data_IF_437411891551
#
_entry.id   IF_437411891551
#
_cell.length_a   1.000
_cell.length_b   1.000
_cell.length_c   1.000
_cell.angle_alpha   90.00
_cell.angle_beta   90.00
_cell.angle_gamma   90.00
#
_symmetry.space_group_name_H-M   'P 1'
#
loop_
_entity.id
_entity.type
_entity.pdbx_description
1 polymer ?
#
# COMPACT_ATOMS: atom_id res chain seq x y z
N UNK A 1 -5.32 -10.74 -27.62
CA UNK A 1 -4.07 -10.67 -26.82
C UNK A 1 -4.37 -10.42 -25.40
N UNK A 2 -3.64 -11.22 -24.29
CA UNK A 2 -3.90 -10.38 -22.79
C UNK A 2 -2.41 -9.48 -23.30
N UNK A 3 -2.60 -8.14 -22.59
CA UNK A 3 -1.52 -7.17 -22.81
C UNK A 3 -1.21 -7.67 -21.28
N UNK A 4 -0.27 -7.83 -21.30
CA UNK A 4 1.00 -7.91 -19.31
C UNK A 4 0.50 -6.61 -19.59
N UNK A 5 0.01 -6.25 -18.02
CA UNK A 5 0.27 -4.54 -17.01
C UNK A 5 1.53 -4.48 -17.15
N UNK A 6 2.37 -3.42 -17.18
CA UNK A 6 3.33 -2.87 -17.15
C UNK A 6 3.67 -2.80 -15.36
N UNK A 7 4.64 -2.81 -15.27
CA UNK A 7 5.13 -2.78 -13.61
C UNK A 7 5.85 -1.88 -13.73
N UNK A 8 5.35 -0.88 -13.09
CA UNK A 8 5.95 0.23 -12.67
C UNK A 8 6.79 0.27 -11.38
N UNK A 9 6.53 -0.42 -10.27
CA UNK A 9 7.49 -0.56 -9.05
C UNK A 9 6.56 -2.25 -8.61
N UNK A 10 7.80 -2.78 -7.96
CA UNK A 10 7.78 -3.74 -7.49
C UNK A 10 9.27 -4.24 -6.09
N UNK A 11 8.73 -4.27 -4.87
CA UNK A 11 9.41 -4.41 -4.03
C UNK A 11 9.46 -5.55 -3.11
N UNK A 12 8.85 -6.53 -3.77
CA UNK A 12 8.34 -8.06 -2.38
C UNK A 12 6.94 -7.62 -2.02
N UNK A 13 7.12 -6.44 -1.33
CA UNK A 13 5.94 -6.01 -0.42
C UNK A 13 4.82 -5.27 -1.08
N UNK A 14 4.64 -4.65 -2.20
CA UNK A 14 3.96 -3.91 -2.73
C UNK A 14 4.27 -3.86 -4.22
N UNK A 15 3.31 -3.85 -5.33
CA UNK A 15 3.10 -4.29 -7.02
C UNK A 15 2.65 -2.74 -7.50
N UNK A 16 2.63 -1.85 -8.26
CA UNK A 16 2.24 -1.38 -8.76
C UNK A 16 2.12 -0.90 -10.21
N UNK A 17 1.64 -1.50 -11.06
CA UNK A 17 1.10 -1.43 -12.46
C UNK A 17 0.21 -0.90 -13.36
N UNK A 18 -0.42 -0.75 -14.17
CA UNK A 18 -1.06 -0.09 -14.94
C UNK A 18 -2.69 -0.40 -14.25
N UNK A 19 -2.92 -1.60 -13.61
CA UNK A 19 -4.08 -1.57 -13.28
C UNK A 19 -4.50 -1.08 -11.58
N UNK A 20 -3.52 -1.39 -11.07
CA UNK A 20 -3.91 -1.07 -9.98
C UNK A 20 -2.29 -1.00 -8.72
N UNK A 21 -3.01 -0.83 -7.36
CA UNK A 21 -1.66 -1.61 -6.35
C UNK A 21 -2.22 -3.00 -5.96
N UNK A 22 -1.26 -3.80 -6.13
CA UNK A 22 -1.59 -5.42 -4.92
C UNK A 22 -0.71 -5.07 -3.96
N UNK A 23 -1.10 -5.35 -2.79
CA UNK A 23 -0.11 -5.67 -1.44
C UNK A 23 -0.35 -6.85 -1.29
N UNK A 24 1.06 -7.14 -0.99
CA UNK A 24 1.35 -9.18 -0.70
C UNK A 24 1.49 -8.85 1.39
N UNK A 25 0.83 -10.36 1.20
CA UNK A 25 0.94 -10.69 2.87
C UNK A 25 -0.66 -10.21 3.42
N UNK A 26 -1.17 -9.30 2.86
CA UNK A 26 -2.48 -8.48 3.42
C UNK A 26 -3.42 -9.04 4.20
N UNK A 27 -4.00 -10.18 4.00
CA UNK A 27 -5.21 -10.94 4.99
C UNK A 27 -4.87 -11.92 5.95
N UNK A 28 -5.03 -11.44 6.92
CA UNK A 28 -4.58 -12.03 8.06
C UNK A 28 -5.89 -13.55 8.47
N UNK A 29 -5.52 -14.57 8.53
CA UNK A 29 -3.89 -15.45 9.08
C UNK A 29 -3.27 -15.90 7.68
N UNK A 30 -3.58 -16.14 6.53
CA UNK A 30 -3.01 -16.94 5.24
C UNK A 30 -2.42 -16.08 4.62
N UNK A 31 -1.83 -14.72 4.85
CA UNK A 31 -0.89 -13.86 4.11
C UNK A 31 -1.46 -14.04 2.43
N UNK A 32 -2.67 -13.82 2.37
CA UNK A 32 -2.87 -13.69 1.05
C UNK A 32 -2.76 -12.13 -0.05
N UNK A 33 -2.43 -12.37 -0.85
CA UNK A 33 -2.87 -10.62 -1.52
C UNK A 33 -3.65 -9.70 -1.56
N UNK A 34 -3.63 -8.41 -1.61
CA UNK A 34 -4.88 -7.62 -1.80
C UNK A 34 -5.16 -7.06 -3.11
N UNK A 35 -5.09 -7.19 -4.38
CA UNK A 35 -5.25 -6.22 -5.37
C UNK A 35 -6.68 -4.81 -4.74
N UNK A 36 -5.59 -3.82 -5.42
CA UNK A 36 -6.81 -2.70 -5.62
C UNK A 36 -6.47 -1.61 -6.95
N UNK A 37 -8.01 -2.07 -7.21
CA UNK A 37 -7.43 -1.25 -8.72
C UNK A 37 -7.67 0.38 -8.27
N UNK A 38 -7.22 1.16 -9.24
CA UNK A 38 -7.15 2.75 -9.36
C UNK A 38 -8.35 3.42 -8.77
N UNK A 39 -9.40 3.00 -9.67
CA UNK A 39 -11.20 3.08 -9.56
C UNK A 39 -11.45 3.42 -7.60
N UNK A 40 -11.03 2.88 -6.89
CA UNK A 40 -10.84 2.24 -5.67
C UNK A 40 -10.51 3.68 -4.51
N UNK A 41 -9.42 3.79 -5.26
CA UNK A 41 -8.33 4.85 -3.88
C UNK A 41 -8.73 5.96 -4.42
N UNK A 42 -9.43 6.78 -3.22
CA UNK A 42 -9.76 8.35 -2.80
C UNK A 42 -8.69 8.94 -2.73
N UNK A 43 -7.55 8.55 -2.14
CA UNK A 43 -6.47 9.54 -1.96
C UNK A 43 -5.14 8.81 -1.72
N UNK A 44 -4.12 9.19 -1.80
CA UNK A 44 -3.07 8.32 -1.24
C UNK A 44 -1.74 9.20 -0.36
N UNK A 45 -1.72 9.42 0.94
CA UNK A 45 -0.99 9.92 1.30
C UNK A 45 0.20 9.36 1.93
N UNK A 46 1.67 10.18 2.47
CA UNK A 46 2.81 9.64 3.06
C UNK A 46 2.93 10.07 4.48
N UNK A 47 2.69 9.31 5.89
CA UNK A 47 2.91 9.22 6.96
C UNK A 47 4.37 8.53 7.64
N UNK A 48 4.92 10.03 8.14
CA UNK A 48 6.25 9.35 9.10
C UNK A 48 5.99 8.11 10.29
N UNK A 49 6.75 7.28 10.44
CA UNK A 49 6.63 6.57 11.41
C UNK A 49 7.62 6.51 12.67
N UNK A 50 6.89 6.98 14.05
CA UNK A 50 7.85 6.86 15.16
C UNK A 50 7.34 6.06 15.79
N UNK A 51 8.01 5.91 16.77
CA UNK A 51 8.38 4.55 18.01
C UNK A 51 7.06 4.63 18.45
N UNK A 52 5.93 5.44 18.66
CA UNK A 52 4.47 5.32 19.05
C UNK A 52 3.69 5.42 17.78
N UNK A 53 3.59 5.45 16.94
CA UNK A 53 2.35 5.50 15.65
C UNK A 53 2.65 4.43 14.73
N UNK A 54 3.36 3.36 14.86
CA UNK A 54 2.91 1.80 14.52
C UNK A 54 3.51 1.33 13.83
N UNK A 55 5.19 1.83 14.24
CA UNK A 55 6.47 1.42 13.69
C UNK A 55 6.80 -0.05 14.23
N UNK A 56 5.96 -0.36 14.83
CA UNK A 56 6.17 -1.63 15.70
C UNK A 56 5.02 -3.06 15.53
N UNK A 57 4.47 -2.30 14.77
CA UNK A 57 2.91 -3.18 14.46
C UNK A 57 3.18 -4.06 12.58
N UNK A 58 3.69 -5.22 12.78
CA UNK A 58 4.15 -5.80 12.14
C UNK A 58 2.70 -6.68 11.12
N UNK A 59 1.36 -6.28 11.56
CA UNK A 59 0.47 -7.14 10.90
C UNK A 59 -1.16 -6.77 11.00
N UNK A 60 -1.90 -6.38 10.55
CA UNK A 60 -3.42 -6.57 10.84
C UNK A 60 -3.76 -5.19 11.25
N UNK A 61 -4.86 -4.74 12.33
CA UNK A 61 -5.66 -3.49 12.06
C UNK A 61 -4.57 -2.91 13.10
N UNK A 62 -4.12 -1.24 12.78
CA UNK A 62 -3.99 -0.43 13.38
C UNK A 62 -4.53 0.49 14.42
N UNK A 63 -5.48 1.03 13.90
CA UNK A 63 -6.81 1.74 14.14
C UNK A 63 -7.80 1.00 13.95
N UNK A 64 -9.36 1.76 14.60
CA UNK A 64 -10.76 1.27 13.75
C UNK A 64 -10.92 1.15 12.27
N UNK A 65 -10.24 2.16 11.61
CA UNK A 65 -10.25 2.13 9.85
C UNK A 65 -9.03 1.84 9.28
N UNK A 66 -7.45 1.54 10.21
CA UNK A 66 -6.46 1.31 9.47
C UNK A 66 -6.45 -0.17 9.26
N UNK A 67 -5.91 -0.97 8.48
CA UNK A 67 -5.23 -2.37 7.81
C UNK A 67 -3.49 -2.43 7.47
N UNK A 68 -2.68 -2.98 7.94
CA UNK A 68 -1.69 -3.11 8.02
C UNK A 68 -1.17 -4.52 6.95
N UNK A 69 -0.20 -4.66 6.19
CA UNK A 69 0.11 -5.90 5.55
C UNK A 69 0.98 -6.67 6.11
N UNK A 70 1.12 -7.89 6.12
CA UNK A 70 2.65 -8.61 7.20
C UNK A 70 3.78 -7.74 6.99
N UNK A 71 4.39 -7.00 7.68
CA UNK A 71 5.70 -6.89 6.89
C UNK A 71 6.93 -6.27 8.51
N UNK A 72 7.43 -7.86 8.35
CA UNK A 72 8.55 -7.72 9.21
C UNK A 72 9.74 -6.58 9.27
N UNK A 73 9.82 -6.15 7.66
CA UNK A 73 11.18 -5.30 7.87
C UNK A 73 10.61 -3.47 7.99
N UNK A 74 9.05 -3.64 8.61
CA UNK A 74 8.45 -2.34 8.88
C UNK A 74 9.29 -1.61 10.30
N UNK A 75 10.12 -2.33 11.28
CA UNK A 75 10.60 -1.96 12.15
C UNK A 75 11.81 -0.92 11.74
N UNK A 76 12.24 -0.89 10.54
CA UNK A 76 13.33 -0.26 9.64
C UNK A 76 13.02 0.65 8.93
N UNK A 77 11.80 0.73 8.85
CA UNK A 77 11.40 1.86 7.77
C UNK A 77 10.67 2.80 8.77
N UNK A 78 11.11 4.08 8.37
CA UNK A 78 10.79 5.65 8.52
C UNK A 78 9.23 6.27 8.16
N UNK A 79 8.58 5.81 6.87
CA UNK A 79 7.65 6.54 6.28
C UNK A 79 6.70 5.35 5.83
N UNK A 80 5.45 5.50 5.93
CA UNK A 80 4.26 4.77 5.25
C UNK A 80 3.42 5.15 4.40
N UNK A 81 3.12 4.46 3.33
CA UNK A 81 2.12 5.11 2.50
C UNK A 81 0.67 4.19 2.84
N UNK A 82 -0.01 5.58 2.97
CA UNK A 82 -1.88 5.04 3.16
C UNK A 82 -3.00 5.51 1.82
N UNK A 83 -3.57 4.50 1.98
CA UNK A 83 -4.36 3.87 0.73
C UNK A 83 -5.43 5.00 1.36
N UNK A 84 -6.62 5.61 1.16
CA UNK A 84 -8.17 6.03 1.45
C UNK A 84 -8.54 5.16 0.51
N UNK A 85 -9.34 3.92 0.74
CA UNK A 85 -10.49 3.30 -0.09
C UNK A 85 -11.65 3.87 0.73
N UNK A 86 -12.54 2.98 0.28
CA UNK A 86 -14.13 2.47 1.46
C UNK A 86 -14.07 2.98 2.39
N UNK A 87 -13.78 1.74 3.40
CA UNK A 87 -14.32 1.67 4.46
C UNK A 87 -12.86 1.32 5.79
N UNK A 88 -11.75 1.08 4.63
CA UNK A 88 -10.53 0.57 5.70
C UNK A 88 -9.49 1.28 4.84
N UNK A 89 -8.66 1.55 5.78
CA UNK A 89 -7.03 2.61 5.09
C UNK A 89 -6.05 1.32 5.19
N UNK A 90 -5.51 1.01 4.10
CA UNK A 90 -4.33 0.16 3.39
C UNK A 90 -3.20 0.72 4.49
N UNK A 91 -2.36 0.88 4.89
CA UNK A 91 -1.28 1.39 5.94
C UNK A 91 0.10 0.09 5.42
N UNK A 92 1.22 0.53 4.20
CA UNK A 92 2.19 -0.15 4.23
C UNK A 92 3.46 0.26 3.81
N UNK A 93 4.60 0.09 3.91
CA UNK A 93 5.82 0.33 4.37
C UNK A 93 7.10 -0.30 2.97
N UNK A 94 6.32 0.45 1.94
CA UNK A 94 7.43 0.28 0.85
C UNK A 94 8.88 0.83 0.69
N UNK A 95 9.97 0.28 -0.06
CA UNK A 95 11.65 0.64 -0.27
C UNK A 95 11.32 2.42 -0.52
N UNK A 96 10.43 2.49 -1.76
CA UNK A 96 10.37 3.86 -1.85
C UNK A 96 9.00 4.72 -1.99
N UNK A 97 8.70 4.80 -0.95
CA UNK A 97 7.59 5.73 -0.42
C UNK A 97 6.98 6.82 -1.13
N UNK A 98 7.82 7.20 -1.00
CA UNK A 98 7.47 9.05 -2.13
C UNK A 98 7.56 8.50 -3.64
N UNK A 99 7.93 7.76 -4.55
CA UNK A 99 7.95 7.20 -5.45
C UNK A 99 6.37 6.27 -5.73
N UNK A 100 5.96 5.18 -4.92
CA UNK A 100 4.86 5.06 -4.75
C UNK A 100 3.78 5.67 -4.45
N UNK A 101 4.02 6.42 -3.53
CA UNK A 101 2.71 7.64 -3.64
C UNK A 101 2.52 8.41 -4.70
N UNK A 102 3.80 8.65 -5.51
CA UNK A 102 3.81 9.77 -6.93
C UNK A 102 2.73 9.09 -7.84
N UNK A 103 3.33 7.24 -8.18
CA UNK A 103 2.92 6.47 -8.70
C UNK A 103 1.34 6.67 -8.54
N UNK A 104 0.85 6.28 -7.66
CA UNK A 104 -0.51 6.21 -7.37
C UNK A 104 -1.51 7.28 -7.45
N UNK A 105 -0.97 8.90 -7.43
CA UNK A 105 -1.32 9.70 -6.80
C UNK A 105 -1.75 9.99 -8.28
N UNK A 106 -0.78 10.18 -9.72
CA UNK A 106 -0.96 10.05 -10.93
C UNK A 106 -1.98 9.53 -11.40
N UNK A 107 -1.92 8.52 -11.13
CA UNK A 107 -2.94 7.28 -11.44
C UNK A 107 -4.45 7.45 -11.43
N UNK A 108 -4.69 7.83 -9.93
CA UNK A 108 -5.79 8.53 -9.61
C UNK A 108 -6.04 9.81 -9.64
N UNK A 109 -5.90 10.48 -10.49
CA UNK A 109 -5.86 12.04 -11.17
C UNK A 109 -6.25 11.99 -12.88
N UNK A 110 -5.22 11.12 -13.17
CA UNK A 110 -5.55 10.76 -15.05
C UNK A 110 -6.89 11.12 -15.08
N UNK A 111 -7.11 11.55 -16.15
CA UNK A 111 -8.99 11.39 -16.75
C UNK A 111 -8.68 9.87 -17.37
N UNK A 112 -9.94 9.01 -17.44
CA UNK A 112 -10.06 7.98 -17.74
C UNK A 112 -10.04 7.85 -19.45
#
# INVERSE_FOLDING_TARGET
MRTTPTVHYDDGLVRVDDSGVTLRHYYFPFAIEKFVPYGDIRAVDTAVLGNWNGRWRLWGASTTDQWLPLDVMRPKKDTAVVLTIRRISPVFTPDDPELVARLIRERITAPA
#
